data_IF_957628657788
#
_entry.id   IF_957628657788
#
_cell.length_a   1.000
_cell.length_b   1.000
_cell.length_c   1.000
_cell.angle_alpha   90.00
_cell.angle_beta   90.00
_cell.angle_gamma   90.00
#
_symmetry.space_group_name_H-M   'P 1'
#
loop_
_entity.id
_entity.type
_entity.pdbx_description
1 polymer ?
#
# COMPACT_ATOMS: atom_id res chain seq x y z
N UNK A 1 8.68 23.12 8.67
CA UNK A 1 8.90 23.53 7.03
C UNK A 1 9.25 22.06 7.10
N UNK A 2 8.59 21.11 6.67
CA UNK A 2 8.85 20.68 5.27
C UNK A 2 8.87 19.50 4.05
N UNK A 3 7.65 18.88 5.35
CA UNK A 3 7.09 17.27 4.77
C UNK A 3 6.33 17.38 3.93
N UNK A 4 5.53 17.73 3.28
CA UNK A 4 4.45 17.94 2.14
C UNK A 4 4.82 17.79 0.90
N UNK A 5 6.33 17.87 0.51
CA UNK A 5 6.74 17.58 -0.79
C UNK A 5 7.47 16.06 -1.30
N UNK A 6 7.63 15.22 -0.08
CA UNK A 6 7.96 13.93 -0.71
C UNK A 6 7.09 13.19 -0.97
N UNK A 7 6.06 13.63 -0.46
CA UNK A 7 4.10 12.86 -1.22
C UNK A 7 4.48 12.94 -2.82
N UNK A 8 4.17 14.14 -3.11
CA UNK A 8 4.25 14.89 -4.46
C UNK A 8 5.29 14.13 -5.50
N UNK A 9 6.26 14.27 -4.64
CA UNK A 9 7.52 14.21 -5.50
C UNK A 9 8.37 12.20 -5.78
N UNK A 10 7.19 11.56 -5.18
CA UNK A 10 6.41 10.18 -5.19
C UNK A 10 6.12 9.71 -6.24
N UNK A 11 5.11 10.89 -6.56
CA UNK A 11 4.29 10.41 -7.73
C UNK A 11 4.70 10.45 -9.03
N UNK A 12 5.56 11.13 -9.32
CA UNK A 12 6.10 10.70 -10.83
C UNK A 12 7.54 10.46 -10.47
N UNK A 13 7.95 8.87 -11.04
CA UNK A 13 8.80 8.55 -11.19
C UNK A 13 10.07 9.22 -12.05
N UNK A 14 10.92 10.09 -10.94
CA UNK A 14 12.15 10.95 -11.75
C UNK A 14 12.99 9.74 -12.76
N UNK A 15 12.71 9.36 -13.83
CA UNK A 15 13.60 8.36 -14.55
C UNK A 15 14.51 8.72 -14.75
N UNK A 16 14.86 10.44 -15.66
CA UNK A 16 15.91 10.69 -15.81
C UNK A 16 17.19 10.66 -14.58
N UNK A 17 16.64 11.04 -13.72
CA UNK A 17 17.36 11.26 -12.19
C UNK A 17 17.79 9.79 -11.76
N UNK A 18 16.68 8.79 -11.75
CA UNK A 18 16.67 7.45 -11.36
C UNK A 18 17.79 6.80 -12.52
N UNK A 19 17.89 7.21 -13.51
CA UNK A 19 18.75 6.56 -14.88
C UNK A 19 20.37 7.33 -14.19
N UNK A 20 20.64 8.43 -14.30
CA UNK A 20 21.61 8.99 -13.63
C UNK A 20 22.44 8.44 -12.41
N UNK A 21 21.77 8.06 -11.45
CA UNK A 21 22.31 7.53 -10.20
C UNK A 21 22.35 6.10 -10.39
N UNK A 22 21.01 5.83 -11.67
CA UNK A 22 21.95 3.75 -11.66
C UNK A 22 23.23 3.83 -12.66
N UNK A 23 23.66 4.66 -13.51
CA UNK A 23 24.92 4.87 -14.22
C UNK A 23 26.09 5.02 -13.38
N UNK A 24 25.78 5.85 -12.33
CA UNK A 24 26.61 6.38 -11.39
C UNK A 24 26.83 4.84 -10.19
N UNK A 25 25.89 4.24 -9.85
CA UNK A 25 26.23 3.53 -8.79
C UNK A 25 27.02 2.29 -9.96
N UNK A 26 26.19 1.87 -11.37
CA UNK A 26 27.57 0.79 -12.01
C UNK A 26 28.52 1.59 -11.88
N UNK A 27 29.31 2.72 -12.31
CA UNK A 27 30.42 2.93 -12.58
C UNK A 27 31.15 3.08 -11.40
N UNK A 28 31.22 2.81 -10.01
CA UNK A 28 31.69 2.47 -8.63
C UNK A 28 31.56 1.27 -8.34
N UNK A 29 30.70 0.33 -8.90
CA UNK A 29 30.81 -0.78 -8.90
C UNK A 29 31.54 -1.67 -9.65
N UNK A 30 32.12 -1.23 -10.76
CA UNK A 30 33.08 -1.90 -11.51
C UNK A 30 34.75 -1.26 -11.59
N UNK A 31 34.64 -0.64 -10.54
CA UNK A 31 35.61 0.03 -9.84
C UNK A 31 35.71 -0.13 -8.31
N UNK A 32 35.02 -1.26 -7.83
CA UNK A 32 34.88 -1.57 -6.52
C UNK A 32 36.38 -2.70 -6.36
N UNK A 33 36.92 -2.69 -7.08
CA UNK A 33 37.99 -3.94 -6.43
C UNK A 33 39.07 -2.96 -6.22
N UNK A 34 39.10 -1.72 -6.88
CA UNK A 34 40.26 -0.58 -6.58
C UNK A 34 40.29 -0.02 -4.89
N UNK A 35 39.16 0.58 -4.69
CA UNK A 35 38.89 0.93 -3.27
C UNK A 35 37.67 0.35 -2.81
N UNK A 36 38.01 0.42 -1.59
CA UNK A 36 36.55 0.08 -0.71
C UNK A 36 35.53 0.52 -0.56
N UNK A 37 35.90 2.20 -0.57
CA UNK A 37 34.95 3.46 -0.29
C UNK A 37 33.84 2.98 -2.03
N UNK A 38 34.41 3.00 -2.82
CA UNK A 38 33.32 2.60 -3.91
C UNK A 38 32.50 1.62 -4.11
N UNK A 39 32.46 0.77 -3.32
CA UNK A 39 31.56 -0.11 -3.04
C UNK A 39 30.15 0.56 -2.19
N UNK A 40 30.64 1.48 -1.04
CA UNK A 40 30.04 2.13 -0.63
C UNK A 40 28.96 3.41 -1.23
N UNK A 41 29.31 3.96 -2.21
CA UNK A 41 29.18 4.86 -2.99
C UNK A 41 28.19 4.47 -4.12
N UNK A 42 28.81 3.04 -4.76
CA UNK A 42 27.51 2.58 -5.66
C UNK A 42 26.68 2.21 -5.06
N UNK A 43 26.28 1.71 -3.58
CA UNK A 43 25.08 1.38 -2.76
C UNK A 43 24.20 2.58 -2.62
N UNK A 44 25.18 3.15 -2.24
CA UNK A 44 24.58 4.76 -1.80
C UNK A 44 23.62 5.19 -3.43
N UNK A 45 24.23 4.98 -4.10
CA UNK A 45 23.58 5.93 -5.18
C UNK A 45 22.48 4.87 -6.37
N UNK A 46 22.58 3.43 -6.06
CA UNK A 46 21.79 2.68 -6.20
C UNK A 46 20.48 2.64 -5.64
N UNK A 47 20.54 2.48 -4.21
CA UNK A 47 19.51 3.37 -3.54
C UNK A 47 18.59 4.88 -4.03
N UNK A 48 19.38 5.43 -4.20
CA UNK A 48 19.18 7.10 -4.93
C UNK A 48 18.62 6.31 -6.04
N UNK A 49 18.99 5.34 -7.19
CA UNK A 49 18.19 5.25 -7.99
C UNK A 49 16.53 4.83 -7.68
N UNK A 50 16.90 3.77 -7.29
CA UNK A 50 15.31 3.11 -6.66
C UNK A 50 14.82 4.31 -6.34
N UNK A 51 15.01 4.63 -5.56
CA UNK A 51 14.11 5.95 -4.13
C UNK A 51 13.63 6.65 -5.50
N UNK A 52 14.63 7.58 -6.76
CA UNK A 52 13.95 8.28 -7.51
C UNK A 52 12.91 7.41 -9.11
N UNK A 53 13.61 6.52 -8.97
CA UNK A 53 12.33 5.96 -10.10
C UNK A 53 12.40 4.36 -9.61
N UNK A 54 11.26 3.67 -8.44
CA UNK A 54 11.36 2.22 -8.59
C UNK A 54 10.57 1.33 -9.12
N UNK A 55 9.76 2.11 -10.25
CA UNK A 55 9.01 2.19 -11.66
C UNK A 55 9.77 0.73 -12.46
N UNK A 56 11.14 1.52 -12.52
CA UNK A 56 12.21 0.56 -13.06
C UNK A 56 12.94 -0.49 -12.83
N UNK A 57 13.33 -1.70 -13.47
CA UNK A 57 13.57 -2.62 -13.00
C UNK A 57 15.23 -2.97 -12.66
N UNK A 58 15.73 -2.23 -13.95
CA UNK A 58 17.04 -2.10 -13.77
C UNK A 58 17.67 -1.20 -12.65
N UNK A 59 17.16 -0.12 -11.64
CA UNK A 59 17.68 0.42 -10.78
C UNK A 59 17.39 -0.41 -10.16
N UNK A 60 16.51 -1.50 -9.27
CA UNK A 60 16.77 -2.91 -8.50
C UNK A 60 17.85 -3.90 -8.61
N UNK A 61 18.00 -3.96 -10.07
CA UNK A 61 19.05 -5.16 -9.92
C UNK A 61 20.39 -4.13 -9.92
N UNK A 62 20.82 -2.92 -10.17
CA UNK A 62 22.29 -2.57 -9.95
C UNK A 62 22.22 -2.55 -7.98
N UNK A 63 20.94 -2.33 -7.62
CA UNK A 63 20.62 -2.19 -6.02
C UNK A 63 21.46 -3.80 -5.68
N UNK A 64 20.61 -4.75 -5.99
CA UNK A 64 20.55 -5.99 -5.58
C UNK A 64 22.10 -6.52 -5.85
N UNK A 65 22.96 -6.10 -7.49
CA UNK A 65 24.25 -6.63 -7.70
C UNK A 65 24.97 -5.79 -7.00
N UNK A 66 24.75 -5.11 -6.56
CA UNK A 66 25.74 -3.92 -5.36
C UNK A 66 26.25 -5.04 -3.48
N UNK A 67 24.15 -5.53 -3.65
CA UNK A 67 24.21 -6.44 -2.05
C UNK A 67 24.86 -7.63 -2.28
N UNK A 68 25.11 -8.46 -3.46
CA UNK A 68 25.45 -9.79 -3.92
C UNK A 68 26.96 -8.99 -4.15
N UNK A 69 27.89 -8.09 -4.48
CA UNK A 69 29.12 -7.70 -4.43
C UNK A 69 29.66 -7.56 -2.85
N UNK A 70 28.89 -7.25 -2.29
CA UNK A 70 29.14 -7.06 -0.43
C UNK A 70 29.49 -7.74 -0.30
N UNK A 71 28.86 -9.33 -0.50
CA UNK A 71 28.54 -10.51 0.14
C UNK A 71 27.38 -10.21 1.36
N UNK A 72 26.57 -8.98 1.02
CA UNK A 72 25.22 -8.89 2.17
C UNK A 72 24.24 -9.38 2.54
N UNK A 73 23.57 -10.54 2.75
CA UNK A 73 22.72 -11.67 2.80
C UNK A 73 21.71 -10.79 3.19
N UNK A 74 21.79 -10.29 4.43
CA UNK A 74 20.62 -9.17 5.44
C UNK A 74 20.43 -8.28 3.94
N UNK A 75 21.25 -7.55 3.31
CA UNK A 75 20.84 -6.26 2.43
C UNK A 75 19.96 -7.50 1.05
N UNK A 76 20.47 -8.26 0.88
CA UNK A 76 19.86 -8.91 -0.41
C UNK A 76 18.60 -9.18 -0.07
N UNK A 77 18.17 -9.69 1.33
CA UNK A 77 17.02 -10.22 1.83
C UNK A 77 16.08 -8.96 1.67
N UNK A 78 16.13 -7.78 2.28
CA UNK A 78 15.98 -6.52 2.29
C UNK A 78 15.43 -5.83 1.30
N UNK A 79 16.33 -6.24 0.15
CA UNK A 79 16.25 -5.43 -1.18
C UNK A 79 14.61 -6.51 -1.76
N UNK A 80 14.87 -7.67 -1.38
CA UNK A 80 13.74 -8.63 -2.21
C UNK A 80 11.97 -8.63 -1.47
N UNK A 81 12.21 -7.94 0.07
CA UNK A 81 11.01 -7.80 1.09
C UNK A 81 10.69 -6.11 0.29
N UNK A 82 11.40 -5.13 -0.08
CA UNK A 82 10.99 -4.17 0.07
C UNK A 82 10.56 -4.00 -1.32
N UNK A 83 11.04 -4.63 -2.93
CA UNK A 83 10.73 -5.15 -3.88
C UNK A 83 9.10 -6.22 -3.84
N UNK A 84 8.88 -6.94 -3.06
CA UNK A 84 7.76 -7.90 -2.84
C UNK A 84 6.50 -6.30 -2.06
N UNK A 85 6.50 -5.75 -1.28
CA UNK A 85 5.64 -4.45 -0.78
C UNK A 85 5.83 -3.80 -1.85
N UNK A 86 6.54 -3.57 -2.37
CA UNK A 86 6.29 -2.06 -4.00
C UNK A 86 5.19 -3.16 -4.99
N UNK A 87 5.30 -4.26 -4.95
CA UNK A 87 5.02 -5.56 -6.14
C UNK A 87 3.48 -5.74 -5.08
N UNK A 88 2.91 -5.48 -4.02
CA UNK A 88 1.82 -5.93 -3.17
C UNK A 88 1.41 -7.28 -2.79
N UNK A 89 3.54 -7.78 -2.73
CA UNK A 89 3.30 -9.56 -2.26
C UNK A 89 3.47 -9.27 -1.07
N UNK A 90 3.32 -10.34 -0.09
CA UNK A 90 3.88 -10.66 1.70
C UNK A 90 4.95 -10.67 1.59
N UNK A 91 5.44 -9.79 2.23
CA UNK A 91 6.83 -10.09 2.60
C UNK A 91 7.36 -11.01 3.30
N UNK A 92 6.54 -11.62 4.41
CA UNK A 92 6.67 -12.80 4.90
C UNK A 92 6.82 -13.98 4.44
N UNK A 93 6.26 -14.06 2.97
CA UNK A 93 6.43 -15.13 2.13
C UNK A 93 8.50 -15.62 2.04
N UNK A 94 9.38 -14.76 1.84
CA UNK A 94 10.69 -14.92 1.90
C UNK A 94 11.29 -15.18 3.29
N UNK A 95 10.42 -15.07 4.41
CA UNK A 95 10.67 -16.19 5.37
C UNK A 95 10.69 -17.34 5.72
N UNK A 96 9.97 -18.12 4.61
CA UNK A 96 9.94 -18.92 4.28
C UNK A 96 11.61 -19.77 3.37
N UNK A 97 12.11 -18.83 2.71
CA UNK A 97 13.50 -19.19 2.26
C UNK A 97 14.68 -18.72 3.26
N UNK A 98 14.60 -18.15 4.42
CA UNK A 98 15.47 -18.00 5.67
C UNK A 98 17.05 -19.21 5.48
N UNK A 99 16.43 -20.39 4.86
CA UNK A 99 17.37 -21.55 4.85
C UNK A 99 18.63 -21.79 3.21
N UNK A 100 17.57 -20.62 2.45
CA UNK A 100 18.42 -20.71 1.32
C UNK A 100 19.66 -19.67 1.16
N UNK A 101 20.97 -19.22 0.89
CA UNK A 101 21.80 -18.74 0.29
C UNK A 101 21.27 -17.82 -0.72
N UNK A 102 21.02 -16.50 -0.05
CA UNK A 102 20.47 -15.13 -1.09
C UNK A 102 21.85 -14.82 -2.14
N UNK A 103 22.57 -15.23 -1.50
CA UNK A 103 24.12 -14.33 -2.64
C UNK A 103 23.94 -15.01 -3.51
N UNK A 104 24.15 -16.34 -3.78
CA UNK A 104 23.49 -17.29 -4.83
C UNK A 104 22.08 -17.68 -5.03
N UNK A 105 21.38 -17.41 -4.60
CA UNK A 105 19.88 -17.28 -5.10
C UNK A 105 18.71 -15.95 -5.28
N UNK A 106 19.38 -15.43 -4.42
CA UNK A 106 18.78 -14.33 -4.47
C UNK A 106 18.49 -13.27 -6.01
N UNK A 107 19.45 -13.70 -7.23
CA UNK A 107 19.08 -12.91 -8.47
C UNK A 107 17.86 -13.38 -9.46
N UNK A 108 18.01 -14.96 -8.61
CA UNK A 108 17.11 -15.91 -9.29
C UNK A 108 15.64 -15.72 -8.96
N UNK A 109 15.55 -15.52 -7.98
CA UNK A 109 14.34 -15.04 -7.25
C UNK A 109 13.88 -13.95 -7.60
N UNK A 110 14.71 -12.76 -7.61
CA UNK A 110 14.41 -11.27 -8.01
C UNK A 110 13.80 -11.07 -9.57
N UNK A 111 14.40 -11.91 -10.04
CA UNK A 111 13.77 -12.19 -11.85
C UNK A 111 13.01 -12.80 -12.13
N UNK A 112 12.57 -13.93 -11.29
CA UNK A 112 11.18 -14.73 -11.45
C UNK A 112 10.42 -13.87 -10.61
N UNK A 113 10.42 -13.24 -9.27
CA UNK A 113 9.49 -12.07 -9.19
C UNK A 113 8.83 -11.27 -10.22
N UNK A 114 9.86 -10.36 -11.14
CA UNK A 114 9.44 -9.65 -11.74
C UNK A 114 9.04 -10.30 -13.54
N UNK A 115 9.46 -11.35 -13.61
CA UNK A 115 8.69 -11.57 -14.65
C UNK A 115 7.68 -12.08 -14.57
N UNK A 116 6.96 -12.61 -12.77
CA UNK A 116 6.24 -12.87 -12.75
C UNK A 116 4.80 -11.70 -12.66
N UNK A 117 5.38 -10.47 -12.40
CA UNK A 117 4.79 -9.11 -11.80
C UNK A 117 5.65 -8.37 -12.17
N UNK A 118 5.99 -7.90 -13.29
CA UNK A 118 6.62 -6.73 -13.90
C UNK A 118 6.29 -5.01 -13.31
N UNK A 119 7.46 -4.56 -13.00
CA UNK A 119 7.27 -3.36 -12.58
C UNK A 119 6.60 -2.12 -13.15
N UNK A 120 6.96 -2.15 -14.66
CA UNK A 120 6.70 -1.63 -15.20
C UNK A 120 5.06 -1.65 -15.59
N UNK A 121 4.46 -0.70 -15.56
CA UNK A 121 2.92 -0.68 -16.08
C UNK A 121 2.24 -0.90 -17.66
N UNK A 122 3.28 -0.79 -18.47
CA UNK A 122 2.98 -1.22 -19.93
C UNK A 122 3.49 -2.88 -20.20
N UNK A 123 5.06 -3.17 -19.31
CA UNK A 123 5.51 -4.30 -19.48
C UNK A 123 3.78 -5.17 -19.12
N UNK A 124 3.57 -5.03 -17.54
CA UNK A 124 2.89 -5.77 -17.07
C UNK A 124 1.21 -5.89 -17.55
N UNK A 125 0.85 -4.88 -18.79
CA UNK A 125 -0.49 -4.84 -19.15
C UNK A 125 -0.14 -5.29 -20.36
N UNK A 126 0.72 -5.63 -21.44
CA UNK A 126 1.30 -6.59 -22.00
C UNK A 126 1.11 -8.17 -21.46
N UNK A 127 1.34 -8.47 -20.79
CA UNK A 127 0.88 -9.74 -19.95
C UNK A 127 -0.16 -10.08 -19.26
N UNK A 128 -0.72 -9.35 -19.58
CA UNK A 128 -2.37 -9.42 -19.26
C UNK A 128 -3.28 -9.99 -20.66
N UNK A 129 -3.13 -11.69 -20.93
CA UNK A 129 -3.86 -11.77 -22.08
C UNK A 129 -5.26 -12.16 -21.83
N UNK A 130 -5.80 -12.24 -21.00
CA UNK A 130 -6.82 -13.03 -21.09
C UNK A 130 -8.13 -12.13 -19.70
N UNK A 131 -9.22 -12.67 -20.28
CA UNK A 131 -10.40 -11.79 -19.10
C UNK A 131 -10.15 -12.67 -17.59
N UNK A 132 -9.56 -13.61 -17.58
CA UNK A 132 -9.06 -14.12 -16.16
C UNK A 132 -8.19 -13.78 -15.68
N UNK A 133 -7.03 -13.17 -16.46
CA UNK A 133 -6.24 -12.57 -15.63
C UNK A 133 -6.41 -11.12 -14.84
N UNK A 134 -7.47 -10.45 -15.98
CA UNK A 134 -7.95 -9.42 -15.79
C UNK A 134 -8.44 -9.83 -14.07
N UNK A 135 -9.54 -10.36 -13.82
CA UNK A 135 -10.40 -10.93 -13.29
C UNK A 135 -9.60 -11.36 -11.07
N UNK A 136 -8.46 -11.97 -11.96
CA UNK A 136 -7.46 -12.40 -11.18
C UNK A 136 -6.61 -11.23 -10.28
N UNK A 137 -6.18 -10.17 -11.15
CA UNK A 137 -5.63 -8.97 -10.93
C UNK A 137 -6.92 -8.10 -10.12
N UNK A 138 -8.08 -8.07 -10.04
CA UNK A 138 -9.40 -7.18 -8.89
C UNK A 138 -8.94 -8.44 -8.09
N UNK A 139 -9.44 -9.40 -7.84
CA UNK A 139 -9.16 -10.54 -6.67
C UNK A 139 -8.14 -10.09 -5.93
N UNK A 140 -6.83 -9.79 -6.02
CA UNK A 140 -5.53 -9.71 -5.56
C UNK A 140 -5.62 -8.32 -4.75
N UNK A 141 -6.15 -7.35 -5.81
CA UNK A 141 -6.35 -5.75 -5.27
C UNK A 141 -7.19 -5.53 -4.19
N UNK A 142 -7.93 -6.32 -4.15
CA UNK A 142 -9.32 -6.09 -3.07
C UNK A 142 -8.56 -6.94 -1.73
N UNK A 143 -7.72 -7.57 -1.93
CA UNK A 143 -7.17 -8.54 -0.64
C UNK A 143 -5.80 -7.36 -0.06
N UNK A 144 -5.38 -6.36 -1.08
CA UNK A 144 -4.20 -5.92 -0.78
C UNK A 144 -4.22 -4.48 0.25
N UNK A 145 -2.55 -4.26 0.56
CA UNK A 145 -2.94 -3.00 1.80
C UNK A 145 -2.04 -2.42 0.70
N UNK A 146 -2.07 -0.76 0.31
CA UNK A 146 -1.84 -0.02 -0.46
C UNK A 146 -1.81 0.97 0.24
N UNK A 147 -1.46 1.39 1.87
CA UNK A 147 -0.86 2.16 2.71
C UNK A 147 0.14 2.58 2.30
N UNK A 148 1.33 1.55 1.37
CA UNK A 148 2.62 2.11 1.05
C UNK A 148 2.41 2.51 -0.10
N UNK A 149 3.33 4.41 -0.20
CA UNK A 149 3.28 4.78 -1.43
C UNK A 149 3.62 4.73 -2.47
N UNK A 150 4.26 3.50 -2.63
CA UNK A 150 4.97 3.04 -3.88
C UNK A 150 3.91 1.96 -5.01
N UNK A 151 3.61 1.17 -3.85
CA UNK A 151 2.45 -0.07 -4.25
C UNK A 151 1.44 1.10 -4.60
N UNK A 152 0.79 1.68 -3.69
CA UNK A 152 -0.38 2.53 -4.47
C UNK A 152 -0.14 3.46 -5.68
N UNK A 153 1.06 3.70 -6.10
CA UNK A 153 1.31 4.04 -7.06
C UNK A 153 1.58 3.47 -8.12
N UNK A 154 2.20 2.41 -8.29
CA UNK A 154 2.27 1.11 -8.80
C UNK A 154 1.34 1.02 -9.28
N UNK A 155 0.18 0.46 -8.36
CA UNK A 155 -1.35 -0.26 -8.28
C UNK A 155 -1.64 0.82 -9.15
N UNK A 156 -2.10 1.86 -9.22
CA UNK A 156 -2.70 3.53 -9.54
C UNK A 156 -2.55 3.41 -11.21
N UNK A 157 -1.36 3.30 -11.76
CA UNK A 157 -0.40 3.42 -12.84
C UNK A 157 -1.18 1.86 -13.55
N UNK A 158 -1.53 0.81 -13.39
CA UNK A 158 -1.74 -0.63 -13.95
C UNK A 158 -3.41 -0.56 -13.74
N UNK A 159 -3.60 0.38 -13.10
CA UNK A 159 -5.36 0.40 -12.90
C UNK A 159 -5.79 1.60 -14.32
N UNK A 160 -4.51 2.61 -14.60
CA UNK A 160 -4.81 3.78 -15.53
C UNK A 160 -4.73 2.21 -17.05
N UNK A 161 -4.12 1.23 -17.34
CA UNK A 161 -3.91 0.75 -18.28
C UNK A 161 -5.11 -0.43 -18.37
N UNK A 162 -5.48 -0.49 -17.19
CA UNK A 162 -7.70 -1.14 -17.31
C UNK A 162 -8.46 -0.38 -17.76
N UNK A 163 -8.13 1.06 -17.24
CA UNK A 163 -9.22 2.02 -17.98
C UNK A 163 -8.46 1.94 -19.29
N UNK A 164 -7.61 2.52 -20.16
CA UNK A 164 -7.52 2.34 -21.69
C UNK A 164 -7.65 0.88 -21.99
N UNK A 165 -7.74 0.20 -21.80
CA UNK A 165 -8.31 -1.11 -21.85
C UNK A 165 -9.57 -1.04 -21.99
N UNK A 166 -10.47 -0.22 -21.71
CA UNK A 166 -11.64 -0.28 -21.89
C UNK A 166 -12.64 -0.97 -20.24
N UNK A 167 -12.34 -1.15 -19.76
CA UNK A 167 -12.54 -1.76 -18.25
C UNK A 167 -12.77 -0.62 -17.23
N UNK A 168 -13.99 0.26 -18.00
CA UNK A 168 -14.05 1.71 -16.24
C UNK A 168 -14.66 1.19 -15.43
N UNK A 169 -15.73 0.16 -15.43
CA UNK A 169 -16.26 -0.17 -14.22
C UNK A 169 -15.48 -0.77 -12.61
N UNK A 170 -14.56 -1.44 -13.45
CA UNK A 170 -13.34 -1.98 -12.51
C UNK A 170 -12.40 -1.12 -11.73
N UNK A 171 -12.17 0.03 -12.90
CA UNK A 171 -11.21 0.87 -12.22
C UNK A 171 -12.05 1.94 -11.56
N UNK A 172 -13.16 2.06 -11.56
CA UNK A 172 -13.49 2.94 -10.71
C UNK A 172 -13.80 2.06 -8.94
N UNK A 173 -13.76 0.82 -9.02
CA UNK A 173 -13.83 0.05 -8.15
C UNK A 173 -12.38 -0.20 -7.28
N UNK A 174 -11.90 -0.68 -8.25
CA UNK A 174 -10.33 -0.52 -7.26
C UNK A 174 -10.06 0.71 -7.28
N UNK A 175 -9.79 1.46 -8.07
CA UNK A 175 -9.38 3.00 -7.69
C UNK A 175 -9.81 3.56 -6.77
N UNK A 176 -11.40 3.59 -6.46
CA UNK A 176 -11.95 3.76 -4.95
C UNK A 176 -11.54 3.32 -3.79
N UNK A 177 -10.45 1.87 -3.82
CA UNK A 177 -9.90 1.31 -2.45
C UNK A 177 -8.66 1.75 -2.35
N UNK A 178 -7.95 2.26 -3.58
CA UNK A 178 -6.56 3.25 -3.66
C UNK A 178 -6.76 3.77 -3.06
N UNK A 179 -7.62 4.69 -3.23
CA UNK A 179 -7.75 6.37 -2.57
C UNK A 179 -8.64 6.08 -1.54
N UNK A 180 -9.27 5.51 -0.84
CA UNK A 180 -9.34 5.13 0.12
C UNK A 180 -8.70 4.85 1.74
N UNK A 181 -7.52 4.03 0.73
CA UNK A 181 -6.19 3.69 1.72
C UNK A 181 -4.99 4.98 1.81
N UNK A 182 -4.98 5.77 0.45
CA UNK A 182 -4.35 6.86 0.08
C UNK A 182 -4.97 7.86 -0.36
N UNK A 183 -5.82 8.42 0.04
CA UNK A 183 -6.50 9.75 -0.50
C UNK A 183 -5.84 10.95 -0.75
N UNK A 184 -4.45 10.95 -0.79
CA UNK A 184 -3.88 11.97 -1.24
C UNK A 184 -2.80 12.34 -2.63
N UNK A 185 -3.60 10.47 -3.00
CA UNK A 185 -3.21 10.34 -4.59
C UNK A 185 -4.16 11.65 -5.40
N UNK A 186 -3.66 12.96 -5.86
CA UNK A 186 -4.37 13.49 -6.07
C UNK A 186 -4.38 13.56 -7.53
N UNK A 187 -3.46 12.81 -8.58
CA UNK A 187 -4.03 12.48 -10.09
C UNK A 187 -4.49 11.32 -9.90
N UNK A 188 -4.53 10.26 -9.43
CA UNK A 188 -5.87 9.32 -9.30
C UNK A 188 -7.29 9.77 -8.76
N UNK A 189 -7.36 10.78 -8.11
CA UNK A 189 -8.99 11.51 -7.95
C UNK A 189 -8.95 12.56 -9.34
N UNK A 190 -8.12 13.23 -9.96
CA UNK A 190 -8.11 13.97 -10.81
C UNK A 190 -9.02 12.99 -12.39
N UNK A 191 -8.16 11.70 -12.55
CA UNK A 191 -8.56 10.66 -13.36
C UNK A 191 -9.71 9.97 -12.93
N UNK A 192 -10.16 9.80 -11.84
CA UNK A 192 -11.76 9.52 -11.78
C UNK A 192 -12.60 10.35 -11.83
N UNK A 193 -12.54 11.75 -11.58
CA UNK A 193 -13.54 13.04 -11.67
C UNK A 193 -13.45 13.02 -12.82
N UNK A 194 -12.12 13.28 -14.41
CA UNK A 194 -12.61 13.14 -15.48
C UNK A 194 -13.28 11.56 -16.56
N UNK A 195 -13.50 10.50 -15.63
CA UNK A 195 -13.92 9.53 -16.34
C UNK A 195 -15.48 9.79 -15.90
N UNK A 196 -15.64 10.42 -14.49
CA UNK A 196 -17.00 10.33 -14.31
C UNK A 196 -17.86 11.54 -14.99
N UNK A 197 -17.39 12.43 -15.32
CA UNK A 197 -17.30 13.74 -16.04
C UNK A 197 -17.81 13.56 -17.57
N UNK A 198 -16.85 12.53 -18.49
CA UNK A 198 -17.58 11.65 -19.39
C UNK A 198 -18.59 11.07 -19.62
N UNK A 199 -18.82 10.03 -18.47
CA UNK A 199 -19.95 9.47 -18.17
C UNK A 199 -21.37 9.95 -17.13
N UNK A 200 -21.26 11.47 -17.58
CA UNK A 200 -22.14 12.60 -17.17
C UNK A 200 -22.74 12.21 -15.85
N UNK A 201 -21.68 11.87 -14.83
CA UNK A 201 -21.97 11.90 -13.70
C UNK A 201 -21.36 12.60 -13.15
N UNK A 202 -21.91 14.57 -12.71
CA UNK A 202 -21.63 15.61 -12.68
C UNK A 202 -20.87 15.84 -11.19
N UNK A 203 -22.32 15.17 -10.48
CA UNK A 203 -21.73 15.05 -8.54
C UNK A 203 -20.75 14.13 -8.09
N UNK A 204 -20.42 12.78 -8.66
CA UNK A 204 -19.58 12.37 -8.77
C UNK A 204 -17.92 12.95 -9.25
N UNK A 205 -18.04 13.41 -10.23
CA UNK A 205 -17.06 13.92 -10.90
C UNK A 205 -16.57 14.92 -9.67
N UNK A 206 -17.78 16.43 -9.73
CA UNK A 206 -17.41 17.22 -8.74
C UNK A 206 -16.50 16.62 -7.35
N UNK A 207 -17.08 15.55 -6.35
CA UNK A 207 -16.19 15.05 -5.67
C UNK A 207 -15.07 14.37 -5.56
N UNK A 208 -14.57 13.87 -6.47
CA UNK A 208 -13.36 13.71 -6.67
C UNK A 208 -12.54 14.61 -7.13
N UNK A 209 -12.82 15.66 -8.13
CA UNK A 209 -12.47 17.04 -8.14
C UNK A 209 -11.84 18.20 -6.47
N UNK A 210 -12.88 17.70 -5.98
CA UNK A 210 -13.09 18.34 -4.86
C UNK A 210 -11.71 17.78 -3.76
N UNK A 211 -12.00 16.51 -3.90
CA UNK A 211 -10.62 15.50 -3.66
C UNK A 211 -9.06 15.72 -3.83
N UNK A 212 -9.28 16.23 -4.97
CA UNK A 212 -8.05 16.51 -5.92
C UNK A 212 -7.46 17.33 -5.55
N UNK A 213 -8.15 18.87 -4.91
CA UNK A 213 -7.79 19.97 -5.11
C UNK A 213 -7.73 20.00 -3.02
N UNK A 214 -8.10 19.26 -2.60
CA UNK A 214 -8.08 19.52 -1.19
C UNK A 214 -6.61 18.78 -1.00
N UNK A 215 -6.21 17.92 -1.44
CA UNK A 215 -4.42 17.13 -1.46
C UNK A 215 -3.42 17.86 -2.00
N UNK A 216 -3.93 18.26 -3.44
CA UNK A 216 -2.92 19.42 -4.15
C UNK A 216 -4.22 20.94 -4.82
N UNK A 217 -3.77 21.20 -3.71
CA UNK A 217 -4.40 23.07 -3.79
C UNK A 217 -3.80 23.68 -4.87
N UNK A 218 -2.81 23.76 -5.94
CA UNK A 218 -2.30 24.30 -6.79
C UNK A 218 -3.06 23.44 -7.98
N UNK A 219 -3.55 22.47 -8.28
CA UNK A 219 -3.96 21.65 -8.92
C UNK A 219 -5.86 22.31 -9.42
N UNK A 220 -6.20 23.19 -9.01
CA UNK A 220 -7.71 23.90 -8.68
C UNK A 220 -8.22 22.66 -9.93
N UNK A 221 -8.52 21.64 -9.90
CA UNK A 221 -9.41 20.70 -10.49
C UNK A 221 -10.59 20.81 -10.00
N UNK A 222 -11.60 21.41 -8.73
CA UNK A 222 -12.82 21.75 -8.51
C UNK A 222 -12.75 23.40 -9.08
N UNK A 223 -12.06 24.47 -9.32
CA UNK A 223 -12.27 25.52 -9.77
C UNK A 223 -12.64 25.73 -11.30
N UNK A 224 -11.60 24.51 -12.23
CA UNK A 224 -11.63 24.09 -13.36
C UNK A 224 -12.75 23.34 -13.88
N UNK A 225 -13.23 22.46 -13.12
CA UNK A 225 -14.91 21.77 -13.64
C UNK A 225 -15.44 22.06 -13.29
N UNK A 226 -16.27 23.45 -12.00
CA UNK A 226 -17.13 24.71 -12.04
C UNK A 226 -16.97 25.59 -13.57
N UNK A 227 -15.99 25.91 -13.86
CA UNK A 227 -15.76 26.59 -14.82
C UNK A 227 -16.22 26.04 -16.18
N UNK A 228 -16.25 25.05 -16.65
CA UNK A 228 -16.47 24.42 -17.41
C UNK A 228 -17.87 23.99 -17.03
N UNK A 229 -18.57 23.65 -16.24
CA UNK A 229 -20.35 23.52 -15.91
C UNK A 229 -20.69 24.77 -15.96
N UNK A 230 -19.68 25.95 -15.64
CA UNK A 230 -20.84 27.68 -16.31
C UNK A 230 -20.70 27.89 -17.61
N UNK A 231 -19.63 27.75 -18.47
CA UNK A 231 -19.39 27.50 -19.84
C UNK A 231 -19.79 26.86 -20.42
N UNK A 232 -20.57 26.12 -20.25
CA UNK A 232 -21.35 25.16 -21.16
C UNK A 232 -22.86 25.22 -20.99
N UNK A 233 -23.08 26.40 -19.87
CA UNK A 233 -24.41 27.10 -19.78
C UNK A 233 -25.22 27.87 -21.12
N UNK A 234 -24.03 28.68 -21.71
CA UNK A 234 -23.91 29.91 -22.58
C UNK A 234 -24.82 28.98 -24.49
N UNK A 235 -26.46 29.04 -23.97
CA UNK A 235 -26.79 28.57 -25.10
C UNK A 235 -28.09 28.17 -25.56
N UNK A 236 -28.74 27.14 -23.90
CA UNK A 236 -30.03 26.84 -23.92
C UNK A 236 -30.04 26.51 -22.65
N UNK A 237 -31.68 27.21 -21.88
CA UNK A 237 -32.18 26.50 -20.87
C UNK A 237 -31.98 25.05 -19.92
N UNK A 238 -30.73 25.09 -19.61
CA UNK A 238 -30.32 24.05 -18.58
C UNK A 238 -30.64 24.64 -17.25
N UNK A 239 -31.07 23.57 -16.72
CA UNK A 239 -31.01 23.58 -15.35
C UNK A 239 -29.72 23.72 -14.93
N UNK A 240 -29.12 25.30 -14.36
CA UNK A 240 -27.86 25.50 -12.97
C UNK A 240 -27.67 24.14 -12.35
N UNK A 241 -26.02 23.68 -13.06
CA UNK A 241 -25.73 22.53 -11.72
C UNK A 241 -25.21 23.49 -10.48
N UNK A 242 -25.84 22.64 -9.59
CA UNK A 242 -25.42 22.87 -8.27
C UNK A 242 -24.19 21.87 -7.79
N UNK A 243 -23.36 22.41 -7.05
CA UNK A 243 -22.50 21.91 -6.61
C UNK A 243 -23.12 20.61 -5.06
N UNK A 244 -22.68 19.66 -4.77
CA UNK A 244 -23.13 18.60 -3.98
C UNK A 244 -23.23 19.38 -2.86
N UNK A 245 -24.46 19.07 -1.67
CA UNK A 245 -24.10 19.44 -0.41
C UNK A 245 -23.43 19.17 0.52
N UNK A 246 -23.49 19.61 1.28
CA UNK A 246 -22.00 19.13 2.55
C UNK A 246 -22.44 18.08 2.56
N UNK A 247 -23.60 17.30 3.41
CA UNK A 247 -24.14 16.12 3.87
C UNK A 247 -23.62 14.98 2.76
N UNK A 248 -23.60 15.16 1.53
CA UNK A 248 -23.34 14.57 0.35
C UNK A 248 -21.93 14.33 0.22
N UNK A 249 -21.33 15.50 0.74
CA UNK A 249 -19.75 14.87 0.41
C UNK A 249 -19.23 14.47 1.60
N UNK A 250 -20.02 14.62 2.97
CA UNK A 250 -19.61 13.74 4.23
C UNK A 250 -19.80 12.37 4.12
N UNK A 251 -20.91 11.75 3.07
CA UNK A 251 -21.61 10.42 3.28
C UNK A 251 -20.32 9.58 2.22
N UNK A 252 -20.13 11.12 1.12
CA UNK A 252 -19.08 10.22 0.38
C UNK A 252 -17.60 9.96 1.01
N UNK A 253 -17.19 10.46 1.99
CA UNK A 253 -16.01 10.56 3.00
C UNK A 253 -16.25 9.51 3.71
N UNK A 254 -17.53 9.61 4.42
CA UNK A 254 -17.88 8.39 5.42
C UNK A 254 -17.62 6.45 4.36
N UNK A 255 -18.29 6.61 3.39
CA UNK A 255 -17.84 5.28 2.02
C UNK A 255 -16.88 4.96 2.32
N UNK A 256 -15.74 6.24 1.94
CA UNK A 256 -14.03 6.54 1.37
C UNK A 256 -13.39 5.54 2.85
N UNK A 257 -13.73 6.19 4.07
CA UNK A 257 -13.60 5.57 5.21
C UNK A 257 -13.97 4.11 5.58
N UNK A 258 -15.09 3.79 5.29
CA UNK A 258 -15.57 2.13 5.23
C UNK A 258 -14.86 1.40 4.59
N UNK A 259 -14.33 1.82 3.39
CA UNK A 259 -13.39 1.32 1.95
C UNK A 259 -12.30 1.03 2.81
N UNK A 260 -11.89 2.39 3.43
CA UNK A 260 -9.80 1.91 3.86
C UNK A 260 -10.26 0.81 5.37
N UNK A 261 -11.21 0.86 6.07
CA UNK A 261 -10.90 -0.02 7.43
C UNK A 261 -11.15 -1.56 6.37
N UNK A 262 -10.18 -2.03 6.34
CA UNK A 262 -10.57 -3.67 6.09
C UNK A 262 -11.52 -4.18 6.33
N UNK A 263 -12.56 -5.07 5.60
CA UNK A 263 -13.22 -5.92 6.36
C UNK A 263 -12.16 -6.56 7.22
N UNK A 264 -12.71 -6.62 8.77
CA UNK A 264 -12.10 -8.01 9.35
C UNK A 264 -11.69 -8.87 8.51
N UNK A 265 -11.17 -9.58 8.15
CA UNK A 265 -11.35 -10.93 7.65
C UNK A 265 -12.13 -12.15 8.96
N UNK A 266 -13.27 -11.83 8.51
CA UNK A 266 -13.81 -12.92 9.41
C UNK A 266 -13.60 -14.08 8.65
N UNK A 267 -12.44 -14.75 8.87
CA UNK A 267 -12.00 -16.07 8.29
C UNK A 267 -13.21 -16.74 8.25
N UNK A 268 -13.90 -17.45 7.50
CA UNK A 268 -14.65 -18.35 7.32
C UNK A 268 -14.03 -19.41 8.16
N UNK A 269 -14.52 -19.22 8.97
CA UNK A 269 -14.71 -20.55 9.82
C UNK A 269 -15.39 -21.12 10.22
N UNK A 270 -16.16 -21.83 8.75
CA UNK A 270 -16.84 -22.56 8.39
C UNK A 270 -16.33 -23.93 8.26
N UNK A 271 -15.13 -23.95 8.51
CA UNK A 271 -14.96 -25.54 8.40
C UNK A 271 -13.68 -25.65 9.53
N UNK A 272 -14.07 -25.51 10.68
CA UNK A 272 -13.81 -26.58 12.39
C UNK A 272 -14.48 -26.54 13.23
N UNK A 273 -16.07 -27.48 12.77
CA UNK A 273 -16.84 -27.85 14.22
C UNK A 273 -15.85 -28.13 15.38
N UNK A 274 -15.72 -27.43 16.14
CA UNK A 274 -15.46 -27.87 17.48
C UNK A 274 -14.45 -27.23 18.41
N UNK A 275 -13.95 -25.88 18.26
CA UNK A 275 -13.53 -24.84 19.54
C UNK A 275 -14.59 -23.94 19.98
N UNK A 276 -15.11 -24.67 21.08
CA UNK A 276 -15.81 -23.64 21.81
C UNK A 276 -14.54 -22.09 21.99
N UNK A 277 -15.47 -21.13 21.73
CA UNK A 277 -14.82 -19.84 21.76
C UNK A 277 -14.58 -19.93 23.45
N UNK A 278 -13.37 -19.65 23.56
CA UNK A 278 -13.00 -19.66 25.21
C UNK A 278 -12.73 -17.99 24.97
N UNK A 279 -13.81 -17.62 26.27
CA UNK A 279 -14.05 -15.96 26.56
C UNK A 279 -12.71 -15.51 26.84
N UNK A 280 -12.59 -14.60 26.64
CA UNK A 280 -10.92 -13.65 26.91
C UNK A 280 -10.89 -13.70 28.80
N UNK A 281 -12.02 -13.97 29.27
CA UNK A 281 -12.17 -14.01 31.05
C UNK A 281 -11.21 -15.88 31.02
N UNK A 282 -12.04 -16.64 30.12
CA UNK A 282 -11.44 -17.95 30.55
C UNK A 282 -10.00 -18.09 29.81
N UNK A 283 -9.48 -17.24 29.06
CA UNK A 283 -8.13 -17.29 28.38
C UNK A 283 -7.21 -16.68 29.76
N UNK A 284 -7.80 -15.61 30.50
CA UNK A 284 -6.93 -15.01 32.09
C UNK A 284 -6.68 -16.23 32.56
N UNK A 285 -7.58 -17.14 32.66
CA UNK A 285 -7.73 -18.22 33.43
C UNK A 285 -6.86 -19.26 33.34
N UNK A 286 -6.87 -19.67 32.22
CA UNK A 286 -5.74 -20.82 31.25
C UNK A 286 -4.05 -20.19 31.36
N UNK A 287 -4.37 -18.55 31.02
CA UNK A 287 -2.93 -18.23 31.52
C UNK A 287 -2.41 -18.04 32.47
N UNK A 288 -3.08 -17.49 33.37
CA UNK A 288 -2.60 -18.07 34.84
C UNK A 288 -2.31 -19.35 35.88
N UNK A 289 -3.07 -20.38 35.07
CA UNK A 289 -2.82 -22.07 35.39
C UNK A 289 -1.66 -22.25 34.30
N UNK A 290 -1.62 -21.82 33.37
CA UNK A 290 -0.06 -21.97 33.00
C UNK A 290 1.31 -21.01 33.29
N UNK A 291 0.65 -20.38 34.53
CA UNK A 291 2.39 -19.82 35.13
C UNK A 291 2.94 -18.59 34.38
N UNK A 292 1.56 -18.29 33.31
CA UNK A 292 1.77 -16.79 32.65
C UNK A 292 0.96 -15.22 33.20
N UNK A 293 1.66 -15.59 34.65
CA UNK A 293 0.69 -14.96 35.88
C UNK A 293 0.92 -13.11 35.18
N UNK A 294 1.90 -12.72 34.15
CA UNK A 294 1.78 -11.24 33.93
C UNK A 294 0.64 -11.17 32.83
N UNK A 295 0.43 -11.98 31.75
CA UNK A 295 -0.82 -12.01 30.72
C UNK A 295 -1.60 -12.18 31.44
N UNK A 296 -1.40 -13.22 32.27
CA UNK A 296 -3.16 -13.38 32.96
C UNK A 296 -3.39 -11.73 33.29
N UNK A 297 -2.58 -11.51 34.35
CA UNK A 297 -2.91 -9.89 35.26
C UNK A 297 -3.24 -9.31 34.44
N UNK A 298 -2.60 -8.95 32.78
CA UNK A 298 -3.11 -7.65 31.64
C UNK A 298 -4.18 -7.78 31.93
N UNK A 299 -4.77 -9.05 30.98
CA UNK A 299 -6.18 -9.49 30.64
C UNK A 299 -6.81 -9.39 31.52
N UNK A 300 -7.15 -9.61 32.53
CA UNK A 300 -7.96 -9.71 34.48
C UNK A 300 -8.08 -8.26 34.34
N UNK A 301 -6.89 -7.53 34.44
CA UNK A 301 -7.04 -6.19 34.79
C UNK A 301 -7.83 -5.44 33.82
N UNK A 302 -7.69 -5.67 32.48
CA UNK A 302 -8.69 -4.94 31.69
C UNK A 302 -10.10 -5.33 31.62
N UNK A 303 -10.56 -6.57 32.15
CA UNK A 303 -11.68 -6.77 31.64
C UNK A 303 -12.60 -6.31 33.23
N UNK A 304 -11.35 -6.13 34.35
CA UNK A 304 -12.27 -5.85 35.70
C UNK A 304 -12.54 -4.46 35.27
N UNK A 305 -11.89 -3.33 34.56
CA UNK A 305 -11.96 -2.05 34.33
C UNK A 305 -13.39 -1.92 33.04
N UNK A 306 -13.74 -2.86 32.45
CA UNK A 306 -14.90 -2.72 31.95
C UNK A 306 -16.29 -3.43 32.36
N UNK A 307 -15.71 -3.76 34.17
CA UNK A 307 -17.25 -4.22 34.80
C UNK A 307 -16.95 -5.53 35.33
N UNK A 308 -16.58 -6.30 34.65
CA UNK A 308 -16.67 -7.66 34.32
C UNK A 308 -16.18 -8.46 36.31
N UNK A 309 -17.17 -8.56 36.76
CA UNK A 309 -16.43 -9.35 38.62
C UNK A 309 -15.89 -10.45 38.49
N UNK A 310 -15.91 -11.28 37.71
CA UNK A 310 -15.06 -12.68 37.52
C UNK A 310 -13.35 -12.17 37.51
N UNK A 311 -13.22 -11.08 36.71
CA UNK A 311 -11.78 -10.82 35.92
C UNK A 311 -11.28 -10.08 37.24
N UNK A 312 -11.97 -9.14 37.91
CA UNK A 312 -11.85 -8.15 39.21
C UNK A 312 -11.36 -9.62 40.05
N UNK A 313 -12.08 -10.30 40.73
CA UNK A 313 -11.43 -11.48 41.59
C UNK A 313 -10.25 -11.98 40.74
N UNK A 314 -9.95 -12.67 40.12
CA UNK A 314 -9.01 -13.18 39.17
C UNK A 314 -8.31 -11.99 39.24
N UNK A 315 -8.00 -10.58 39.12
CA UNK A 315 -6.93 -9.90 38.89
C UNK A 315 -6.47 -9.33 40.33
N UNK A 316 -7.13 -9.79 41.54
CA UNK A 316 -6.86 -9.97 43.19
C UNK A 316 -5.86 -10.80 43.18
N UNK A 317 -6.49 -11.68 42.77
CA UNK A 317 -5.69 -13.18 43.17
C UNK A 317 -4.27 -13.45 43.05
N UNK A 318 -4.44 -12.95 41.51
CA UNK A 318 -3.52 -12.93 40.53
C UNK A 318 -2.20 -11.93 41.63
N UNK A 319 -2.45 -10.71 42.23
CA UNK A 319 -1.54 -9.88 42.40
C UNK A 319 -1.00 -10.45 43.82
N UNK A 320 -1.82 -10.89 44.79
CA UNK A 320 -1.61 -11.68 46.15
C UNK A 320 -0.18 -12.69 45.45
N UNK A 321 -0.88 -13.75 44.59
CA UNK A 321 0.69 -14.33 44.28
C UNK A 321 1.61 -13.75 43.85
N UNK A 322 1.49 -12.48 42.87
CA UNK A 322 3.15 -11.70 42.63
C UNK A 322 3.27 -10.95 43.47
N UNK A 323 2.84 -11.03 45.04
CA UNK A 323 3.56 -10.14 46.41
C UNK A 323 4.07 -11.13 47.38
N UNK A 324 3.63 -12.66 46.57
CA UNK A 324 3.74 -13.22 47.63
C UNK A 324 5.79 -14.25 46.95
N UNK A 325 6.01 -13.80 45.95
CA UNK A 325 6.88 -14.37 44.95
C UNK A 325 8.30 -12.85 45.09
N UNK A 326 7.99 -12.02 45.45
CA UNK A 326 9.18 -10.65 46.04
C UNK A 326 9.30 -11.10 47.51
#
# INVERSE_FOLDING_TARGET
>A
MPNKDIGAKLQHPRRSLGNRHRSQAQKFLSISDSQKSNIDWAEQSAKQAVLHDFTHPENWRVLLNVKIARNDQNGIKAVLQDLFLVLGRDPELLEKIDQMDLVINGKKLFESALKIDPLDPDDWWSSVQSKKDVESFRERVLKLDFRDPRANILFARRLERLLDGGHEDMYLELNSILLSQRPSNHEAWDRMGKLHERRNEMDKAWLCYDQAETHMPSSKAREMFRKRMEDGIDGKKKKSWQAPSIESRMEFLQRMEKMASKPEIKEDLEEKVGKEEISEFERAVDYFENGRINEAFFIARRLATQGDNGALELAKKIKLEMDEDD
#
